data_IF_374835566295
#
_entry.id   IF_374835566295
#
_cell.length_a   1.000
_cell.length_b   1.000
_cell.length_c   1.000
_cell.angle_alpha   90.00
_cell.angle_beta   90.00
_cell.angle_gamma   90.00
#
_symmetry.space_group_name_H-M   'P 1'
#
loop_
_entity.id
_entity.type
_entity.pdbx_description
1 polymer ?
#
# COMPACT_ATOMS: atom_id res chain seq x y z
N UNK A 1 -10.44 -19.41 81.57
CA UNK A 1 -10.79 -18.35 81.26
C UNK A 1 -9.94 -17.88 80.30
N UNK A 2 -10.09 -17.94 78.84
CA UNK A 2 -8.90 -18.01 77.25
C UNK A 2 -9.12 -16.51 76.96
N UNK A 3 -8.33 -15.56 76.73
CA UNK A 3 -8.02 -14.84 75.68
C UNK A 3 -6.96 -15.34 74.59
N UNK A 4 -7.18 -14.93 73.33
CA UNK A 4 -6.74 -15.49 72.47
C UNK A 4 -6.39 -14.03 71.50
N UNK A 5 -4.62 -14.04 71.44
CA UNK A 5 -3.98 -12.86 70.73
C UNK A 5 -3.54 -13.00 69.17
N UNK A 6 -4.62 -12.61 68.56
CA UNK A 6 -4.81 -12.29 66.71
C UNK A 6 -3.77 -11.83 66.45
N UNK A 7 -2.57 -11.97 66.04
CA UNK A 7 -1.76 -11.57 64.88
C UNK A 7 -2.73 -10.72 64.04
N UNK A 8 -2.59 -9.95 63.55
CA UNK A 8 -2.80 -9.18 61.64
C UNK A 8 -1.29 -9.30 61.27
N UNK A 9 -1.80 -9.72 60.46
CA UNK A 9 -1.16 -10.12 59.20
C UNK A 9 -1.38 -8.85 58.26
N UNK A 10 -0.82 -7.72 57.81
CA UNK A 10 -1.01 -6.82 56.82
C UNK A 10 -0.58 -7.26 55.61
N UNK A 11 -0.95 -7.65 54.75
CA UNK A 11 -0.87 -7.99 53.58
C UNK A 11 -0.67 -6.71 52.37
N UNK A 12 0.57 -6.36 52.25
CA UNK A 12 0.69 -5.35 51.57
C UNK A 12 0.65 -5.36 49.92
N UNK A 13 -0.49 -5.03 49.29
CA UNK A 13 -0.70 -5.24 48.13
C UNK A 13 0.36 -4.28 47.75
N UNK A 14 1.51 -4.60 46.52
CA UNK A 14 2.25 -4.16 45.51
C UNK A 14 1.26 -3.99 44.00
N UNK A 15 1.11 -2.65 44.72
CA UNK A 15 0.50 -1.98 42.71
C UNK A 15 2.03 -1.95 41.91
N UNK A 16 1.60 -2.93 41.26
CA UNK A 16 2.05 -3.03 39.98
C UNK A 16 1.95 -2.14 39.22
N UNK A 17 2.63 -0.62 38.76
CA UNK A 17 2.61 0.37 37.72
C UNK A 17 2.90 -0.40 36.84
N UNK A 18 1.65 -0.34 35.75
CA UNK A 18 2.09 -0.91 33.87
C UNK A 18 2.93 0.92 33.51
N UNK A 19 4.03 0.51 33.37
CA UNK A 19 5.11 1.60 32.96
C UNK A 19 4.35 1.67 31.19
N UNK A 20 3.50 2.73 31.21
CA UNK A 20 3.12 2.93 29.82
C UNK A 20 4.53 2.87 29.27
N UNK A 21 5.13 2.59 28.04
CA UNK A 21 6.10 2.43 27.02
C UNK A 21 5.73 3.39 25.75
N UNK A 22 7.07 4.19 26.26
CA UNK A 22 6.84 5.47 25.19
C UNK A 22 6.79 4.85 23.82
N UNK A 23 6.04 4.89 23.44
CA UNK A 23 5.86 4.93 21.91
C UNK A 23 6.68 5.33 21.09
N UNK A 24 8.04 5.01 21.38
CA UNK A 24 9.30 5.21 19.98
C UNK A 24 8.71 5.03 18.89
N UNK A 25 9.28 6.32 18.19
CA UNK A 25 8.54 6.50 16.70
C UNK A 25 8.87 5.40 16.08
N UNK A 26 8.53 4.61 15.90
CA UNK A 26 8.24 3.59 14.76
C UNK A 26 8.85 3.70 13.29
N UNK A 27 8.80 4.97 12.88
CA UNK A 27 8.88 5.76 11.69
C UNK A 27 10.36 5.74 11.33
N UNK A 28 11.30 5.82 12.18
CA UNK A 28 12.68 5.76 11.84
C UNK A 28 13.12 3.93 11.23
N UNK A 29 12.41 3.53 11.07
CA UNK A 29 12.68 2.08 10.50
C UNK A 29 12.16 2.14 9.07
N UNK A 30 11.49 2.61 8.68
CA UNK A 30 10.77 2.97 7.68
C UNK A 30 12.08 2.91 6.39
N UNK A 31 12.13 2.08 5.35
CA UNK A 31 13.06 1.90 4.10
C UNK A 31 12.37 3.15 3.13
N UNK A 32 12.65 4.03 2.78
CA UNK A 32 12.28 5.77 2.34
C UNK A 32 12.87 4.91 0.86
N UNK A 33 11.77 5.78 0.00
CA UNK A 33 12.41 5.80 -1.40
C UNK A 33 13.40 6.67 -1.53
N UNK A 34 14.61 6.30 -2.64
CA UNK A 34 16.20 7.23 -3.17
C UNK A 34 15.37 8.26 -4.09
N UNK A 35 16.17 8.80 -4.01
CA UNK A 35 16.05 10.31 -5.02
C UNK A 35 17.34 10.67 -5.54
N UNK A 36 17.46 11.12 -6.79
CA UNK A 36 18.50 11.75 -7.02
C UNK A 36 19.10 13.01 -6.76
N UNK A 37 20.19 13.57 -7.11
CA UNK A 37 20.34 15.53 -6.53
C UNK A 37 19.58 16.00 -6.99
N UNK A 38 19.00 16.14 -8.16
CA UNK A 38 17.79 16.48 -8.74
C UNK A 38 16.26 16.44 -8.33
N UNK A 39 16.18 15.46 -7.06
CA UNK A 39 15.27 15.15 -6.87
C UNK A 39 14.07 14.59 -7.84
N UNK A 40 14.48 14.02 -8.45
CA UNK A 40 13.26 12.67 -8.99
C UNK A 40 13.82 11.02 -8.43
N UNK A 41 12.65 10.58 -8.27
CA UNK A 41 12.76 9.36 -7.29
C UNK A 41 13.54 8.30 -8.25
N UNK A 42 13.88 7.68 -8.06
CA UNK A 42 14.74 6.17 -8.47
C UNK A 42 13.49 5.02 -8.25
N UNK A 43 13.80 4.04 -9.26
CA UNK A 43 12.67 2.90 -9.32
C UNK A 43 13.44 2.34 -8.09
N UNK A 44 12.74 2.06 -7.52
CA UNK A 44 12.80 0.86 -5.84
C UNK A 44 12.82 -1.00 -7.00
N UNK A 45 13.99 -1.78 -5.97
CA UNK A 45 14.36 -2.63 -6.66
C UNK A 45 13.77 -3.62 -5.95
N UNK A 46 13.51 -4.69 -6.93
CA UNK A 46 12.95 -5.76 -5.85
C UNK A 46 11.02 -5.71 -5.53
N UNK A 47 10.29 -5.26 -6.47
CA UNK A 47 9.40 -4.50 -5.74
C UNK A 47 8.53 -5.87 -5.65
N UNK A 48 8.70 -6.93 -6.69
CA UNK A 48 7.51 -8.17 -6.74
C UNK A 48 8.34 -8.88 -5.81
N UNK A 49 9.22 -8.71 -4.59
CA UNK A 49 9.33 -8.64 -2.75
C UNK A 49 8.55 -8.31 -2.35
N UNK A 50 8.48 -7.34 -2.53
CA UNK A 50 7.46 -6.03 -1.28
C UNK A 50 6.21 -7.23 -0.73
N UNK A 51 5.67 -6.43 0.00
CA UNK A 51 4.16 -7.58 0.44
C UNK A 51 3.19 -6.88 -0.81
N UNK A 52 2.81 -7.80 -1.25
CA UNK A 52 1.28 -7.89 -2.29
C UNK A 52 0.16 -7.48 -1.44
N UNK A 53 -0.75 -6.60 -1.73
CA UNK A 53 -1.87 -6.65 -0.90
C UNK A 53 -3.41 -6.19 -1.39
N UNK A 54 -2.89 -6.26 -3.11
CA UNK A 54 -4.04 -6.58 -4.05
C UNK A 54 -4.28 -6.72 -5.32
N UNK A 55 -5.04 -7.05 -5.92
CA UNK A 55 -5.69 -6.69 -7.65
C UNK A 55 -6.41 -5.91 -8.18
N UNK A 56 -6.75 -5.27 -8.00
CA UNK A 56 -8.26 -4.45 -8.87
C UNK A 56 -7.50 -4.74 -10.21
N UNK A 57 -8.75 -4.63 -11.02
CA UNK A 57 -8.62 -5.14 -12.34
C UNK A 57 -9.60 -3.82 -13.16
N UNK A 58 -9.20 -3.46 -14.24
CA UNK A 58 -10.54 -2.28 -15.29
C UNK A 58 -10.26 -2.68 -16.73
N UNK A 59 -10.84 -3.78 -16.98
CA UNK A 59 -10.69 -3.95 -18.56
C UNK A 59 -10.89 -3.27 -19.54
N UNK A 60 -10.03 -3.07 -20.82
CA UNK A 60 -10.14 -2.07 -21.67
C UNK A 60 -11.50 -2.35 -22.06
N UNK A 61 -12.22 -3.51 -22.58
CA UNK A 61 -13.53 -3.81 -23.48
C UNK A 61 -14.68 -3.35 -22.11
N UNK A 62 -14.22 -3.41 -21.19
CA UNK A 62 -15.61 -2.77 -20.15
C UNK A 62 -15.46 -1.02 -20.31
N UNK A 63 -14.60 -0.87 -20.43
CA UNK A 63 -13.83 0.95 -20.68
C UNK A 63 -13.82 1.21 -21.93
N UNK A 64 -14.47 1.07 -22.81
CA UNK A 64 -15.01 1.91 -24.19
C UNK A 64 -13.76 1.35 -24.63
N UNK A 65 -13.03 0.47 -24.49
CA UNK A 65 -11.89 0.19 -25.95
C UNK A 65 -10.35 0.58 -25.00
N UNK A 66 -10.57 1.54 -23.48
CA UNK A 66 -9.60 2.10 -23.08
C UNK A 66 -9.64 2.66 -22.07
N UNK A 67 -9.12 1.76 -20.69
CA UNK A 67 -8.79 2.07 -19.37
C UNK A 67 -8.06 3.05 -19.06
N UNK A 68 -8.14 3.70 -17.95
CA UNK A 68 -7.11 4.95 -17.59
C UNK A 68 -6.44 4.34 -17.09
N UNK A 69 -5.96 2.95 -16.66
CA UNK A 69 -5.08 2.06 -16.75
C UNK A 69 -5.35 0.91 -16.69
N UNK A 70 -4.61 0.44 -17.83
CA UNK A 70 -5.34 -1.12 -18.49
C UNK A 70 -4.11 -1.75 -17.52
N UNK A 71 -4.37 -2.64 -17.38
CA UNK A 71 -6.33 -3.32 -17.19
C UNK A 71 -5.43 -4.34 -15.72
N UNK A 72 -5.05 -5.24 -15.56
CA UNK A 72 -4.59 -5.48 -14.03
C UNK A 72 -3.64 -4.32 -13.48
N UNK A 73 -4.33 -4.22 -11.63
CA UNK A 73 -3.31 -3.43 -11.30
C UNK A 73 -2.43 -4.21 -9.84
N UNK A 74 -1.44 -4.90 -9.87
CA UNK A 74 -0.83 -5.63 -8.97
C UNK A 74 0.20 -4.29 -7.85
N UNK A 75 -0.69 -4.36 -6.63
CA UNK A 75 -0.49 -3.74 -5.60
C UNK A 75 0.45 -4.20 -4.46
N UNK A 76 1.96 -3.32 -4.32
CA UNK A 76 2.22 -4.09 -3.37
C UNK A 76 2.81 -2.68 -2.43
N UNK A 77 2.82 -3.33 -0.91
CA UNK A 77 3.44 -2.44 -0.19
C UNK A 77 4.54 -2.66 0.64
N UNK A 78 5.73 -1.92 0.46
CA UNK A 78 7.20 -1.59 1.20
C UNK A 78 7.28 -2.51 2.39
N UNK A 79 8.03 -3.97 2.96
CA UNK A 79 7.89 -4.40 4.10
C UNK A 79 7.73 -3.73 5.08
N UNK A 80 9.00 -2.88 5.24
CA UNK A 80 8.74 -1.48 6.72
C UNK A 80 7.63 -1.46 6.59
N UNK A 81 6.95 -0.44 5.53
CA UNK A 81 5.67 0.11 5.92
C UNK A 81 4.33 -0.94 6.07
N UNK A 82 4.40 -2.22 5.31
CA UNK A 82 3.42 -3.48 5.73
C UNK A 82 3.69 -3.54 7.16
N UNK A 83 4.32 -3.98 7.56
CA UNK A 83 4.64 -3.92 9.36
C UNK A 83 4.39 -2.66 10.21
N UNK A 84 4.73 -1.76 9.61
CA UNK A 84 4.20 -0.40 10.55
C UNK A 84 2.46 -0.14 10.57
N UNK A 85 1.71 -0.48 9.08
CA UNK A 85 0.55 -0.60 9.11
C UNK A 85 -0.20 -1.36 9.75
N UNK A 86 0.43 -3.10 9.95
CA UNK A 86 0.07 -4.15 10.70
C UNK A 86 -0.34 -3.78 11.66
N UNK A 87 1.08 -3.30 12.90
CA UNK A 87 1.46 -2.60 13.71
C UNK A 87 0.17 -1.35 15.04
N UNK A 88 -0.32 -0.80 13.61
CA UNK A 88 -0.88 0.52 14.20
C UNK A 88 -1.91 0.98 13.24
N UNK A 89 -2.23 0.56 11.87
CA UNK A 89 -3.40 1.07 11.56
C UNK A 89 -3.35 2.26 10.67
N UNK A 90 -2.10 2.69 10.41
CA UNK A 90 -1.51 4.26 9.82
C UNK A 90 -0.86 3.93 9.01
N UNK A 91 -0.42 5.12 8.32
CA UNK A 91 0.69 4.94 7.13
C UNK A 91 2.04 5.82 7.93
N UNK A 92 3.36 5.51 8.15
CA UNK A 92 4.50 6.12 8.11
C UNK A 92 4.57 7.01 7.54
N UNK A 93 5.66 8.08 7.87
CA UNK A 93 6.37 9.13 7.37
C UNK A 93 7.33 8.14 6.43
N UNK A 94 7.77 8.03 4.85
CA UNK A 94 8.49 7.33 4.26
C UNK A 94 7.73 6.04 3.68
N UNK A 95 6.42 5.92 3.78
CA UNK A 95 5.77 4.80 3.41
C UNK A 95 5.73 4.69 1.90
N UNK A 96 6.15 3.47 1.15
CA UNK A 96 6.01 3.47 -0.03
C UNK A 96 5.20 2.37 -0.59
N UNK A 97 3.75 2.53 -1.74
CA UNK A 97 3.54 2.23 -2.28
C UNK A 97 3.83 1.74 -3.70
N UNK A 98 3.94 0.46 -4.63
CA UNK A 98 3.82 0.35 -5.50
C UNK A 98 2.81 0.22 -6.68
N UNK A 99 2.41 0.37 -7.60
CA UNK A 99 0.94 -0.54 -8.76
C UNK A 99 2.07 -1.14 -10.03
N UNK A 100 1.83 -2.31 -10.13
CA UNK A 100 2.23 -2.40 -11.36
C UNK A 100 1.44 -3.06 -12.47
N UNK A 101 1.48 -2.44 -13.52
CA UNK A 101 0.21 -2.29 -14.61
C UNK A 101 0.40 -4.06 -15.38
N UNK A 102 -0.81 -4.77 -15.88
CA UNK A 102 -0.69 -6.05 -16.44
C UNK A 102 -1.61 -6.08 -17.16
N UNK A 103 -1.76 -6.73 -18.63
CA UNK A 103 -2.71 -6.60 -19.12
C UNK A 103 -3.52 -8.15 -19.43
N UNK A 104 -4.59 -8.18 -19.89
CA UNK A 104 -4.76 -9.20 -20.05
C UNK A 104 -4.55 -9.94 -21.16
N UNK A 105 -4.33 -11.31 -20.18
CA UNK A 105 -4.15 -12.26 -21.40
C UNK A 105 -5.04 -12.27 -22.46
N UNK A 106 -4.37 -12.61 -24.03
CA UNK A 106 -5.81 -12.62 -24.89
C UNK A 106 -5.55 -13.41 -26.25
N UNK A 107 -6.08 -14.08 -26.49
CA UNK A 107 -5.56 -15.48 -27.15
C UNK A 107 -7.53 -15.37 -28.15
N UNK A 108 -7.32 -17.02 -28.96
CA UNK A 108 -8.49 -16.88 -29.97
C UNK A 108 -9.71 -17.26 -29.06
N UNK A 109 -9.66 -17.65 -27.88
CA UNK A 109 -11.40 -18.05 -26.87
C UNK A 109 -11.16 -17.01 -26.06
N UNK A 110 -10.52 -15.68 -26.61
CA UNK A 110 -10.68 -13.97 -25.55
C UNK A 110 -12.46 -13.50 -26.36
N UNK A 111 -13.03 -13.16 -25.10
CA UNK A 111 -14.65 -12.72 -26.21
C UNK A 111 -14.21 -11.13 -26.57
N UNK A 112 -14.61 -10.73 -27.54
CA UNK A 112 -14.02 -8.99 -27.80
C UNK A 112 -15.23 -8.15 -27.10
N UNK A 113 -16.53 -9.01 -26.92
CA UNK A 113 -17.32 -7.65 -26.07
C UNK A 113 -16.42 -7.42 -24.84
N UNK A 114 -16.46 -8.36 -24.21
CA UNK A 114 -16.12 -8.12 -22.30
C UNK A 114 -14.56 -8.17 -21.97
N UNK A 115 -13.64 -9.29 -23.10
CA UNK A 115 -12.01 -9.15 -22.67
C UNK A 115 -12.26 -10.42 -22.09
N UNK A 116 -12.84 -11.15 -21.60
CA UNK A 116 -12.86 -12.63 -20.96
C UNK A 116 -12.26 -13.48 -21.93
N UNK A 117 -11.30 -14.24 -21.16
CA UNK A 117 -11.04 -15.78 -21.47
C UNK A 117 -10.75 -16.62 -21.21
N UNK A 118 -11.25 -17.88 -22.19
CA UNK A 118 -11.17 -19.14 -21.60
C UNK A 118 -10.26 -19.97 -20.79
N UNK A 119 -9.99 -20.15 -20.33
CA UNK A 119 -8.87 -20.88 -19.50
C UNK A 119 -9.02 -22.20 -18.88
N UNK A 120 -8.09 -22.88 -18.69
CA UNK A 120 -8.07 -24.22 -17.36
C UNK A 120 -9.01 -24.22 -16.33
N UNK A 121 -8.85 -22.82 -15.69
CA UNK A 121 -9.65 -22.90 -14.57
C UNK A 121 -11.28 -22.35 -14.68
N UNK A 122 -11.38 -22.20 -16.06
CA UNK A 122 -12.87 -21.36 -16.00
C UNK A 122 -12.54 -20.26 -16.76
N UNK A 123 -13.63 -19.89 -17.27
CA UNK A 123 -13.74 -18.08 -17.86
C UNK A 123 -13.82 -17.09 -16.84
N UNK A 124 -12.71 -15.88 -17.39
CA UNK A 124 -12.36 -15.03 -16.44
C UNK A 124 -11.15 -14.03 -16.91
N UNK A 125 -10.67 -13.70 -16.41
CA UNK A 125 -9.41 -12.70 -16.82
C UNK A 125 -7.91 -13.20 -16.28
N UNK A 126 -7.01 -13.27 -16.83
CA UNK A 126 -6.03 -13.74 -16.90
C UNK A 126 -4.74 -12.87 -16.86
N UNK A 127 -3.91 -12.62 -15.78
CA UNK A 127 -2.43 -12.13 -16.11
C UNK A 127 -1.63 -12.22 -17.17
N UNK A 128 -1.25 -11.22 -18.56
CA UNK A 128 -0.34 -11.24 -19.37
C UNK A 128 0.93 -10.47 -19.09
N UNK A 129 1.26 -9.48 -19.98
CA UNK A 129 2.49 -8.75 -19.79
C UNK A 129 2.50 -7.76 -18.81
N UNK A 130 3.75 -7.12 -18.13
CA UNK A 130 3.97 -6.36 -17.68
C UNK A 130 3.47 -4.67 -18.18
N UNK A 131 2.71 -3.61 -18.37
CA UNK A 131 2.76 -2.65 -19.14
C UNK A 131 2.86 -1.24 -18.30
N UNK A 132 3.13 -1.17 -17.25
CA UNK A 132 3.91 -0.22 -16.10
C UNK A 132 4.21 -0.20 -14.89
N UNK A 133 4.53 1.00 -14.23
CA UNK A 133 4.92 0.68 -13.00
C UNK A 133 4.65 2.16 -12.88
N UNK A 134 4.56 2.06 -11.50
CA UNK A 134 3.61 3.40 -10.79
C UNK A 134 4.13 3.36 -9.00
N UNK A 135 4.34 4.41 -8.42
CA UNK A 135 4.86 4.24 -7.05
C UNK A 135 4.44 5.83 -6.70
N UNK A 136 3.67 5.14 -5.35
CA UNK A 136 2.98 6.47 -4.32
C UNK A 136 4.08 6.56 -3.34
N UNK A 137 4.45 7.96 -2.83
CA UNK A 137 5.29 8.01 -1.56
C UNK A 137 4.82 9.15 -0.84
N UNK A 138 4.41 8.53 1.01
CA UNK A 138 4.56 9.33 1.70
C UNK A 138 5.55 10.12 2.69
N UNK A 139 6.17 11.43 2.15
CA UNK A 139 7.22 12.29 2.84
C UNK A 139 6.56 13.54 3.50
N UNK A 140 6.38 14.03 4.30
CA UNK A 140 6.73 15.07 5.55
C UNK A 140 7.19 16.00 5.06
N UNK A 141 8.40 15.45 4.59
CA UNK A 141 9.66 16.78 4.55
C UNK A 141 9.72 17.48 2.88
N UNK A 142 9.29 16.31 2.25
CA UNK A 142 9.41 16.39 0.57
C UNK A 142 8.68 17.17 0.27
N UNK A 143 7.23 16.57 0.42
CA UNK A 143 5.61 16.71 -0.07
C UNK A 143 5.03 17.71 0.74
N UNK A 144 5.69 18.18 2.04
CA UNK A 144 4.74 19.43 2.98
C UNK A 144 3.37 19.71 2.35
N UNK A 145 4.00 20.48 0.89
CA UNK A 145 2.76 20.98 0.92
C UNK A 145 1.60 20.20 -0.32
N UNK A 146 1.87 18.72 -0.23
CA UNK A 146 0.74 18.43 -0.87
C UNK A 146 -0.09 17.37 0.02
N UNK A 147 -1.58 17.23 -0.24
CA UNK A 147 -2.27 16.58 0.57
C UNK A 147 -2.20 15.20 0.99
N UNK A 148 -1.61 15.13 2.38
CA UNK A 148 -1.94 13.97 2.86
C UNK A 148 -0.03 13.71 3.16
N UNK A 149 0.79 14.50 2.43
CA UNK A 149 2.29 14.33 2.04
C UNK A 149 2.05 12.85 1.43
N UNK A 150 1.88 13.07 -0.07
CA UNK A 150 1.32 11.92 -0.37
C UNK A 150 1.53 12.63 -2.38
N UNK A 151 2.97 11.66 -2.62
CA UNK A 151 3.18 12.13 -3.87
C UNK A 151 3.30 11.37 -4.75
N UNK A 152 2.86 11.20 -6.19
CA UNK A 152 2.72 9.85 -7.10
C UNK A 152 3.29 10.49 -8.50
N UNK A 153 4.46 8.85 -8.75
CA UNK A 153 5.07 9.16 -9.99
C UNK A 153 4.89 7.81 -11.11
N UNK A 154 5.12 8.16 -12.07
CA UNK A 154 5.05 6.76 -13.13
C UNK A 154 6.61 6.48 -13.60
N UNK A 155 6.72 5.34 -13.82
CA UNK A 155 8.09 5.06 -14.60
C UNK A 155 7.75 4.59 -15.67
N UNK A 156 6.95 4.95 -16.37
CA UNK A 156 6.66 4.54 -17.86
C UNK A 156 4.46 3.47 -17.50
N UNK A 157 4.21 3.99 -18.63
CA UNK A 157 2.83 3.03 -19.55
C UNK A 157 3.38 2.07 -20.49
N UNK A 158 4.61 1.60 -20.47
CA UNK A 158 5.12 0.11 -20.79
C UNK A 158 5.68 -0.65 -20.75
N UNK A 159 5.87 -1.96 -21.02
CA UNK A 159 6.71 -2.62 -20.71
C UNK A 159 7.81 -2.75 -20.37
N UNK A 160 8.46 -3.75 -19.45
CA UNK A 160 9.53 -3.44 -18.73
C UNK A 160 10.76 -3.48 -19.92
N UNK A 161 11.93 -2.90 -20.00
CA UNK A 161 12.64 -1.83 -18.72
C UNK A 161 11.59 -0.67 -18.81
N UNK A 162 11.58 -0.24 -17.17
CA UNK A 162 10.68 0.81 -16.75
C UNK A 162 11.58 1.96 -16.88
N UNK A 163 11.32 2.99 -16.58
CA UNK A 163 12.37 4.19 -16.26
C UNK A 163 13.14 3.99 -15.16
N UNK A 164 14.12 4.44 -15.01
CA UNK A 164 15.21 4.73 -13.97
C UNK A 164 14.33 5.39 -12.97
N UNK A 165 14.07 6.44 -13.02
CA UNK A 165 13.77 7.77 -12.32
C UNK A 165 12.63 8.20 -13.11
N UNK A 166 11.52 8.76 -11.53
CA UNK A 166 10.43 9.55 -12.16
C UNK A 166 10.46 10.75 -11.46
N UNK A 167 9.99 12.00 -12.18
CA UNK A 167 9.03 13.72 -11.40
C UNK A 167 7.92 13.10 -10.38
N UNK A 168 7.06 13.73 -9.93
CA UNK A 168 6.25 13.48 -8.84
C UNK A 168 5.14 13.99 -9.63
N UNK A 169 3.91 13.37 -10.23
CA UNK A 169 2.93 14.33 -10.75
C UNK A 169 2.43 15.61 -10.05
N UNK A 170 1.83 16.67 -10.99
CA UNK A 170 1.39 17.15 -10.22
C UNK A 170 -0.28 17.51 -9.57
N UNK A 171 -0.27 17.73 -8.25
CA UNK A 171 -1.00 17.41 -7.46
C UNK A 171 -2.47 17.12 -7.79
N UNK A 172 -2.76 17.97 -8.75
CA UNK A 172 -4.49 17.75 -9.15
C UNK A 172 -4.59 16.28 -10.10
N UNK A 173 -3.31 15.95 -10.69
CA UNK A 173 -3.62 14.36 -11.66
C UNK A 173 -3.97 13.08 -10.78
N UNK A 174 -3.13 13.36 -9.41
CA UNK A 174 -3.61 12.55 -8.76
C UNK A 174 -4.14 12.69 -7.14
N UNK A 175 -3.54 13.44 -6.55
CA UNK A 175 -4.37 13.64 -5.11
C UNK A 175 -5.76 13.99 -5.37
N UNK A 176 -6.27 14.59 -6.06
CA UNK A 176 -7.42 15.00 -5.60
C UNK A 176 -8.48 13.63 -5.90
N UNK A 177 -8.58 12.58 -6.71
CA UNK A 177 -8.58 11.74 -6.60
C UNK A 177 -9.04 10.99 -5.52
N UNK A 178 -7.46 10.74 -5.13
CA UNK A 178 -7.34 9.76 -3.98
C UNK A 178 -7.62 10.20 -2.83
N UNK A 179 -7.90 11.56 -2.47
CA UNK A 179 -8.46 12.28 -1.16
C UNK A 179 -10.26 11.81 -1.27
N UNK A 180 -10.76 12.38 -2.33
CA UNK A 180 -12.10 12.24 -2.43
C UNK A 180 -13.00 10.62 -2.36
N UNK A 181 -12.03 9.51 -2.91
CA UNK A 181 -12.16 8.45 -2.86
C UNK A 181 -11.44 7.21 -2.29
N UNK A 182 -10.22 7.24 -1.75
CA UNK A 182 -9.66 6.33 -0.82
C UNK A 182 -10.46 6.61 0.38
N UNK A 183 -10.45 5.19 0.81
CA UNK A 183 -11.00 4.98 2.29
C UNK A 183 -9.89 5.25 3.57
N UNK A 184 -9.03 5.14 3.52
CA UNK A 184 -7.84 5.79 4.46
C UNK A 184 -6.32 6.52 3.98
N UNK A 185 -6.50 7.17 4.21
CA UNK A 185 -5.02 8.77 3.91
C UNK A 185 -4.74 8.46 2.98
N UNK A 186 -5.47 8.91 1.54
CA UNK A 186 -5.46 8.55 0.47
C UNK A 186 -5.09 6.85 -0.62
N UNK A 187 -4.58 6.05 0.09
CA UNK A 187 -4.64 5.08 -0.01
C UNK A 187 -6.23 3.74 -0.28
N UNK A 188 -6.52 3.76 -0.91
CA UNK A 188 -7.45 2.95 -1.58
C UNK A 188 -7.81 1.10 -1.19
N UNK A 189 -7.70 1.30 0.36
CA UNK A 189 -7.71 0.14 1.47
C UNK A 189 -9.06 -0.81 1.40
N UNK A 190 -9.91 -0.40 0.53
CA UNK A 190 -11.05 -0.62 0.25
C UNK A 190 -10.85 -2.01 -0.79
N UNK A 191 -9.75 -1.74 -1.51
CA UNK A 191 -9.86 -2.52 -2.83
C UNK A 191 -8.44 -3.77 -2.29
N UNK A 192 -8.22 -3.22 -1.20
CA UNK A 192 -7.07 -4.22 -0.89
C UNK A 192 -7.32 -5.38 0.98
N UNK A 193 -7.83 -6.58 0.56
CA UNK A 193 -7.75 -7.42 1.71
C UNK A 193 -6.99 -7.90 2.70
N UNK A 194 -5.94 -7.79 1.92
CA UNK A 194 -4.30 -8.08 2.95
C UNK A 194 -4.23 -7.00 3.65
N UNK A 195 -4.39 -5.47 3.52
CA UNK A 195 -4.29 -4.34 4.36
C UNK A 195 -5.27 -3.90 5.43
N UNK A 196 -6.52 -4.58 4.61
CA UNK A 196 -7.72 -4.80 5.80
C UNK A 196 -7.94 -5.50 7.45
N UNK A 197 -6.93 -6.85 6.58
CA UNK A 197 -7.13 -7.72 7.65
C UNK A 197 -5.90 -8.05 8.34
N UNK A 198 -4.78 -6.56 8.15
CA UNK A 198 -3.58 -6.92 8.86
C UNK A 198 -4.13 -5.66 9.88
N UNK A 199 -4.67 -4.51 9.52
CA UNK A 199 -5.10 -3.58 10.38
C UNK A 199 -5.26 -4.27 11.55
N UNK A 200 -5.17 -3.50 12.83
CA UNK A 200 -5.38 -4.32 14.13
C UNK A 200 -6.76 -3.56 14.62
N UNK A 201 -7.57 -4.70 14.68
CA UNK A 201 -8.77 -4.25 15.81
C UNK A 201 -8.99 -3.31 16.65
N UNK A 202 -9.29 -2.07 16.66
CA UNK A 202 -9.52 -1.19 17.88
C UNK A 202 -10.43 -1.28 18.93
#
# INVERSE_FOLDING_TARGET
>A
MFFNTHRVLVCALALATVSAGTLIAQDDLINRASFTAEGAVELPQDIRRWVYVGTPLTPNALNGGEAPFPEFHNVYVEPSAFDHWSATGTWADGSQIAKELVMIQTDEGTDPETGANAQVSGVGYFQGDFVGMELTVKDSTRYADEPGNWAYFSFGHSGEPYAATATAFETDSCNSCHEANAADDFVFTQFYPVLRAAKPTQ
#
